data_IF_791255430261
#
_entry.id   IF_791255430261
#
_cell.length_a   1.000
_cell.length_b   1.000
_cell.length_c   1.000
_cell.angle_alpha   90.00
_cell.angle_beta   90.00
_cell.angle_gamma   90.00
#
_symmetry.space_group_name_H-M   'P 1'
#
loop_
_entity.id
_entity.type
_entity.pdbx_description
1 polymer ?
#
# COMPACT_ATOMS: atom_id res chain seq x y z
N UNK A 1 -14.08 10.92 25.05
CA UNK A 1 -13.06 11.63 23.76
C UNK A 1 -11.88 10.78 24.22
N UNK A 2 -11.49 9.84 23.57
CA UNK A 2 -10.32 8.80 23.64
C UNK A 2 -9.17 9.88 23.29
N UNK A 3 -8.17 10.61 24.09
CA UNK A 3 -7.32 11.27 23.85
C UNK A 3 -6.05 10.58 22.99
N UNK A 4 -6.08 11.55 21.51
CA UNK A 4 -5.19 10.38 20.48
C UNK A 4 -4.02 10.28 21.06
N UNK A 5 -3.22 9.14 21.75
CA UNK A 5 -1.73 9.25 21.87
C UNK A 5 -1.15 9.43 21.18
N UNK A 6 -0.43 10.60 21.27
CA UNK A 6 0.92 10.99 20.21
C UNK A 6 2.49 10.52 20.37
N UNK A 7 1.85 9.31 21.40
CA UNK A 7 3.46 8.55 21.50
C UNK A 7 3.98 8.18 20.38
N UNK A 8 5.39 7.85 20.41
CA UNK A 8 6.45 6.97 19.03
C UNK A 8 5.98 5.71 18.89
N UNK A 9 5.70 5.93 17.63
CA UNK A 9 5.80 4.24 17.27
C UNK A 9 4.28 3.41 18.16
N UNK A 10 3.59 4.14 17.53
CA UNK A 10 1.68 4.31 17.90
C UNK A 10 1.14 4.46 16.48
N UNK A 11 0.65 3.58 15.61
CA UNK A 11 -0.65 3.68 14.81
C UNK A 11 -1.53 4.84 14.76
N UNK A 12 -2.76 4.85 14.25
CA UNK A 12 -3.43 5.67 13.97
C UNK A 12 -3.44 6.80 14.49
N UNK A 13 -4.09 8.65 14.05
CA UNK A 13 -4.01 9.48 14.45
C UNK A 13 -5.45 9.95 14.39
N UNK A 14 -6.10 9.90 13.59
CA UNK A 14 -7.86 10.36 13.23
C UNK A 14 -8.77 9.45 14.13
N UNK A 15 -8.58 8.26 14.54
CA UNK A 15 -9.38 7.24 14.96
C UNK A 15 -10.43 6.50 14.12
N UNK A 16 -10.34 6.81 12.21
CA UNK A 16 -10.98 6.18 11.27
C UNK A 16 -10.97 5.08 11.57
N UNK A 17 -10.00 4.32 12.27
CA UNK A 17 -9.44 2.71 11.76
C UNK A 17 -11.13 1.34 12.55
N UNK A 18 -11.63 2.48 13.54
CA UNK A 18 -12.84 1.82 13.85
C UNK A 18 -14.18 2.05 13.16
N UNK A 19 -14.40 2.66 11.89
CA UNK A 19 -15.23 2.99 11.52
C UNK A 19 -15.34 1.11 10.39
N UNK A 20 -14.07 0.78 10.22
CA UNK A 20 -13.97 0.11 9.56
C UNK A 20 -14.40 -1.53 9.59
N UNK A 21 -15.18 -1.36 11.11
CA UNK A 21 -16.04 -2.28 11.84
C UNK A 21 -17.49 -2.25 11.47
N UNK A 22 -18.02 -1.13 11.66
CA UNK A 22 -19.32 -0.61 10.92
C UNK A 22 -19.58 -0.94 9.71
N UNK A 23 -18.59 0.03 8.71
CA UNK A 23 -19.08 -0.29 7.46
C UNK A 23 -18.12 -1.75 6.73
N UNK A 24 -17.90 -2.40 7.44
CA UNK A 24 -18.31 -4.19 7.16
C UNK A 24 -19.23 -4.67 7.57
N UNK A 25 -20.16 -4.15 8.14
CA UNK A 25 -21.50 -4.49 8.77
C UNK A 25 -22.62 -4.50 7.38
N UNK A 26 -23.25 -4.95 6.98
CA UNK A 26 -24.38 -4.83 5.94
C UNK A 26 -25.42 -4.13 6.83
N UNK A 27 -25.84 -4.16 7.81
CA UNK A 27 -26.62 -3.40 8.98
C UNK A 27 -25.75 -2.19 9.70
N UNK A 28 -24.25 -2.34 9.52
CA UNK A 28 -23.77 -1.23 9.93
C UNK A 28 -24.09 -0.99 11.57
N UNK A 29 -23.97 -2.03 12.44
CA UNK A 29 -24.12 -2.60 13.44
C UNK A 29 -23.01 -3.43 13.69
N UNK A 30 -22.36 -3.40 14.85
CA UNK A 30 -21.72 -3.68 16.15
C UNK A 30 -21.23 -4.06 17.41
N UNK A 31 -21.27 -4.93 17.66
CA UNK A 31 -20.49 -4.76 19.40
C UNK A 31 -19.21 -4.98 19.83
N UNK A 32 -19.00 -4.59 20.71
CA UNK A 32 -17.69 -4.26 21.72
C UNK A 32 -18.06 -5.04 22.74
N UNK A 33 -17.31 -6.36 23.23
CA UNK A 33 -17.04 -7.11 24.31
C UNK A 33 -15.46 -7.01 24.82
N UNK A 34 -15.14 -6.45 25.93
CA UNK A 34 -13.88 -6.17 26.67
C UNK A 34 -13.36 -6.65 27.94
N UNK A 35 -12.95 -7.18 28.36
CA UNK A 35 -12.17 -7.64 29.54
C UNK A 35 -10.67 -6.53 30.09
N UNK A 36 -10.64 -6.50 31.00
CA UNK A 36 -9.62 -4.68 31.13
C UNK A 36 -9.54 -4.57 32.93
N UNK A 37 -8.23 -4.50 33.38
CA UNK A 37 -7.79 -3.76 34.29
C UNK A 37 -8.45 -2.10 34.39
N UNK A 38 -9.38 -1.79 35.57
CA UNK A 38 -9.56 -0.44 35.63
C UNK A 38 -8.35 0.17 36.51
N UNK A 39 -8.71 1.44 36.65
CA UNK A 39 -7.57 2.76 36.99
C UNK A 39 -7.31 2.28 38.92
N UNK A 40 -8.33 1.69 39.14
CA UNK A 40 -8.17 1.13 40.88
C UNK A 40 -7.74 -0.22 40.77
N UNK A 41 -7.34 -0.60 39.65
CA UNK A 41 -6.77 -2.00 39.97
C UNK A 41 -8.06 -3.45 39.78
N UNK A 42 -9.22 -2.91 39.79
CA UNK A 42 -10.16 -4.09 39.91
C UNK A 42 -10.39 -5.02 38.33
N UNK A 43 -10.55 -6.04 38.32
CA UNK A 43 -10.82 -6.39 37.46
C UNK A 43 -12.42 -6.21 36.59
N UNK A 44 -12.89 -5.99 35.56
CA UNK A 44 -14.40 -5.58 35.01
C UNK A 44 -14.11 -6.23 33.53
N UNK A 45 -15.58 -6.38 33.34
CA UNK A 45 -16.01 -6.71 31.55
C UNK A 45 -16.98 -5.35 30.94
N UNK A 46 -16.98 -5.40 30.26
CA UNK A 46 -17.93 -4.44 29.26
C UNK A 46 -18.29 -4.27 27.78
N UNK A 47 -19.63 -4.76 27.98
CA UNK A 47 -20.70 -4.90 26.70
C UNK A 47 -21.15 -3.17 26.30
N UNK A 48 -20.21 -3.21 25.01
CA UNK A 48 -21.26 -1.71 24.48
C UNK A 48 -21.35 -2.44 22.90
N UNK A 49 -22.59 -1.75 22.15
CA UNK A 49 -22.86 -1.72 20.74
C UNK A 49 -23.38 -0.40 20.05
N UNK A 50 -22.89 -0.09 18.82
CA UNK A 50 -23.51 1.00 18.54
C UNK A 50 -24.16 0.44 16.59
N UNK A 51 -24.98 1.54 16.30
CA UNK A 51 -25.57 0.78 14.88
C UNK A 51 -25.55 2.51 14.46
N UNK A 52 -25.55 2.50 12.88
CA UNK A 52 -25.29 3.61 11.99
C UNK A 52 -25.81 3.81 11.15
N UNK A 53 -27.43 4.08 11.09
CA UNK A 53 -28.26 3.95 10.28
C UNK A 53 -28.61 5.49 10.00
N UNK A 54 -28.85 5.77 8.26
CA UNK A 54 -29.53 7.09 8.17
C UNK A 54 -30.85 7.71 8.59
N UNK A 55 -31.00 8.68 9.26
CA UNK A 55 -31.86 9.93 10.03
C UNK A 55 -33.11 9.42 9.46
N UNK A 56 -34.61 8.91 10.32
CA UNK A 56 -35.36 8.34 10.08
C UNK A 56 -36.24 8.97 10.60
N UNK A 57 -38.09 9.34 10.63
CA UNK A 57 -38.99 9.33 11.17
C UNK A 57 -39.30 7.77 11.84
N UNK A 58 -39.52 7.19 13.08
CA UNK A 58 -40.56 6.61 13.32
C UNK A 58 -40.98 6.91 14.39
N UNK A 59 -42.58 6.35 14.18
CA UNK A 59 -44.21 7.01 15.71
C UNK A 59 -43.83 8.71 15.58
N UNK A 60 -43.95 9.62 14.59
CA UNK A 60 -43.75 11.14 14.62
C UNK A 60 -42.59 11.75 15.52
N UNK A 61 -41.15 10.68 15.63
CA UNK A 61 -39.99 11.30 16.20
C UNK A 61 -38.69 10.82 15.25
N UNK A 62 -38.26 11.98 15.26
CA UNK A 62 -37.15 11.61 14.49
C UNK A 62 -35.91 11.12 15.30
N UNK A 63 -35.25 10.36 14.45
CA UNK A 63 -33.73 9.76 14.61
C UNK A 63 -32.86 10.34 13.63
N UNK A 64 -31.49 10.22 14.70
CA UNK A 64 -30.23 10.56 13.95
C UNK A 64 -29.72 9.37 13.02
N UNK A 65 -30.26 8.52 13.20
CA UNK A 65 -29.95 7.05 12.76
C UNK A 65 -29.15 6.30 13.46
N UNK A 66 -28.67 7.30 14.63
CA UNK A 66 -27.43 6.29 15.87
C UNK A 66 -27.99 5.75 16.66
N UNK A 67 -27.61 4.82 16.61
CA UNK A 67 -28.21 3.52 17.75
C UNK A 67 -27.00 3.21 19.04
N UNK A 68 -27.80 3.13 20.07
CA UNK A 68 -26.43 2.94 21.26
C UNK A 68 -27.54 1.77 21.83
N UNK A 69 -26.67 0.92 22.22
CA UNK A 69 -26.86 -0.74 22.43
C UNK A 69 -25.85 -0.85 23.77
N UNK A 70 -26.95 -0.40 24.92
CA UNK A 70 -26.08 -0.16 26.50
C UNK A 70 -26.96 -0.07 27.36
N UNK A 71 -26.82 0.32 28.69
CA UNK A 71 -27.56 0.99 29.89
C UNK A 71 -28.31 2.48 29.51
N UNK A 72 -29.40 3.07 29.87
CA UNK A 72 -29.88 3.65 29.87
C UNK A 72 -29.47 4.70 31.11
N UNK A 73 -28.84 5.99 31.39
CA UNK A 73 -28.59 6.82 32.58
C UNK A 73 -28.89 8.48 32.20
N UNK A 74 -29.39 8.27 33.09
CA UNK A 74 -29.93 9.68 33.36
C UNK A 74 -28.58 10.90 33.76
N UNK A 75 -28.42 12.01 32.65
CA UNK A 75 -26.62 12.73 33.40
C UNK A 75 -27.68 13.62 34.48
N UNK A 76 -28.37 14.48 33.91
CA UNK A 76 -29.30 15.78 34.33
C UNK A 76 -30.69 16.00 34.69
N UNK A 77 -30.84 17.17 35.38
CA UNK A 77 -32.39 17.00 35.63
C UNK A 77 -33.38 17.70 34.43
N UNK A 78 -32.09 18.31 33.44
CA UNK A 78 -32.84 18.31 32.19
C UNK A 78 -33.72 17.11 31.27
N UNK A 79 -33.25 16.19 31.68
CA UNK A 79 -33.87 14.84 31.11
C UNK A 79 -32.83 14.27 30.04
N UNK A 80 -31.75 14.93 29.76
CA UNK A 80 -30.47 14.35 28.91
C UNK A 80 -30.04 13.18 29.52
N UNK A 81 -30.12 11.76 28.17
CA UNK A 81 -29.80 10.76 28.61
C UNK A 81 -28.62 10.17 27.66
N UNK A 82 -28.00 9.68 28.60
CA UNK A 82 -26.52 8.59 28.05
C UNK A 82 -26.74 7.37 28.05
N UNK A 83 -25.94 6.46 27.18
CA UNK A 83 -26.17 5.09 26.89
C UNK A 83 -24.52 4.66 27.67
N UNK A 84 -24.66 3.84 28.57
CA UNK A 84 -23.58 3.52 29.21
C UNK A 84 -23.22 2.01 29.14
N UNK A 85 -22.05 1.30 29.18
CA UNK A 85 -21.97 -0.08 28.56
C UNK A 85 -22.34 -0.77 29.30
N UNK A 86 -22.65 -1.89 29.48
CA UNK A 86 -23.19 -3.06 30.03
C UNK A 86 -22.04 -3.50 30.75
N UNK A 87 -21.75 -4.19 32.47
CA UNK A 87 -20.70 -4.15 33.35
C UNK A 87 -20.79 -5.27 33.79
N UNK A 88 -19.36 -6.01 34.51
CA UNK A 88 -19.54 -7.53 35.28
C UNK A 88 -20.64 -8.45 34.74
N UNK A 89 -21.20 -8.78 35.64
CA UNK A 89 -22.15 -10.33 35.13
C UNK A 89 -23.30 -9.90 34.39
N UNK A 90 -23.66 -8.37 34.00
CA UNK A 90 -24.73 -8.53 33.00
C UNK A 90 -23.92 -8.35 31.42
N UNK A 91 -23.08 -7.85 31.84
CA UNK A 91 -21.73 -8.14 30.35
C UNK A 91 -21.51 -8.79 29.91
N UNK A 92 -21.46 -10.08 31.29
CA UNK A 92 -20.46 -11.62 30.36
C UNK A 92 -21.97 -12.20 29.75
N UNK A 93 -23.16 -12.06 30.53
CA UNK A 93 -24.90 -12.70 30.22
C UNK A 93 -24.61 -12.01 28.83
N UNK A 94 -24.70 -10.58 28.24
CA UNK A 94 -25.01 -10.21 27.08
C UNK A 94 -24.00 -10.45 25.92
N UNK A 95 -22.80 -10.72 25.97
CA UNK A 95 -21.70 -11.42 25.75
C UNK A 95 -21.80 -12.74 25.45
N UNK A 96 -22.34 -13.45 26.32
CA UNK A 96 -22.81 -15.32 25.89
C UNK A 96 -23.77 -14.91 24.69
N UNK A 97 -24.90 -14.17 25.03
CA UNK A 97 -26.21 -14.45 24.21
C UNK A 97 -25.86 -13.84 22.71
N UNK A 98 -24.88 -12.95 22.70
CA UNK A 98 -24.42 -12.43 21.19
C UNK A 98 -23.54 -13.39 20.50
N UNK A 99 -23.06 -14.48 21.35
CA UNK A 99 -21.96 -15.44 20.97
C UNK A 99 -20.85 -15.40 21.17
N UNK A 100 -20.33 -14.33 21.68
CA UNK A 100 -18.86 -14.12 22.46
C UNK A 100 -18.30 -15.08 22.98
N UNK A 101 -17.01 -15.33 23.00
CA UNK A 101 -17.15 -16.41 24.40
C UNK A 101 -16.46 -15.41 24.86
N UNK A 102 -16.85 -15.46 26.74
CA UNK A 102 -16.55 -15.05 27.80
C UNK A 102 -15.59 -15.11 27.85
N UNK A 103 -14.54 -14.46 28.31
CA UNK A 103 -13.20 -14.14 28.83
C UNK A 103 -13.34 -14.57 30.07
N UNK A 104 -11.99 -15.58 30.80
CA UNK A 104 -11.69 -15.97 32.31
C UNK A 104 -11.31 -14.84 32.47
N UNK A 105 -10.98 -14.51 34.18
CA UNK A 105 -9.78 -13.89 35.09
C UNK A 105 -8.50 -13.55 34.30
N UNK A 106 -8.17 -12.65 34.06
CA UNK A 106 -6.60 -12.62 33.55
C UNK A 106 -6.97 -12.67 32.05
N UNK A 107 -7.66 -12.94 31.43
CA UNK A 107 -7.56 -12.68 29.99
C UNK A 107 -8.22 -11.67 29.61
N UNK A 108 -7.49 -10.70 29.66
CA UNK A 108 -7.68 -9.41 28.91
C UNK A 108 -7.71 -8.91 27.50
N UNK A 109 -8.86 -8.73 26.79
CA UNK A 109 -8.89 -8.02 25.01
C UNK A 109 -9.98 -7.32 25.13
N UNK A 110 -9.92 -7.13 23.91
CA UNK A 110 -11.35 -6.77 23.45
C UNK A 110 -11.80 -7.68 22.11
N UNK A 111 -12.93 -8.13 22.11
CA UNK A 111 -13.50 -8.81 20.85
C UNK A 111 -14.45 -7.99 20.29
N UNK A 112 -14.88 -7.87 18.90
CA UNK A 112 -15.65 -7.27 18.03
C UNK A 112 -16.43 -8.46 17.55
N UNK A 113 -17.71 -7.96 17.38
CA UNK A 113 -18.56 -8.40 16.59
C UNK A 113 -19.13 -7.54 15.31
N UNK A 114 -19.11 -7.96 14.04
CA UNK A 114 -19.88 -7.39 13.14
C UNK A 114 -20.95 -8.30 12.67
N UNK A 115 -21.97 -7.38 12.78
CA UNK A 115 -23.00 -8.16 12.41
C UNK A 115 -23.62 -8.14 11.09
N UNK A 116 -23.82 -9.20 10.67
CA UNK A 116 -24.07 -9.88 9.12
C UNK A 116 -22.69 -9.19 8.54
N UNK A 117 -21.80 -9.79 8.54
CA UNK A 117 -20.86 -9.15 7.77
C UNK A 117 -20.47 -9.37 6.76
N UNK A 118 -20.07 -8.30 5.85
CA UNK A 118 -20.07 -8.49 4.57
C UNK A 118 -18.28 -8.78 4.15
N UNK A 119 -18.28 -9.69 4.80
CA UNK A 119 -16.28 -10.09 4.18
C UNK A 119 -16.27 -11.30 3.88
N UNK A 120 -14.70 -11.07 2.43
CA UNK A 120 -14.16 -12.77 2.46
C UNK A 120 -13.02 -12.71 3.13
N UNK A 121 -13.34 -13.61 3.61
CA UNK A 121 -11.52 -14.44 4.86
C UNK A 121 -10.64 -13.75 3.75
N UNK A 122 -10.47 -14.73 2.88
CA UNK A 122 -9.32 -14.55 2.07
C UNK A 122 -8.86 -13.30 1.77
N UNK A 123 -9.51 -11.97 1.65
CA UNK A 123 -8.98 -10.97 1.36
C UNK A 123 -8.92 -10.23 2.64
N UNK A 124 -9.26 -10.80 3.54
CA UNK A 124 -9.00 -10.32 5.26
C UNK A 124 -7.37 -11.25 5.32
N UNK A 125 -6.99 -12.21 4.94
CA UNK A 125 -5.54 -12.69 5.29
C UNK A 125 -4.75 -12.32 3.79
N UNK A 126 -5.20 -11.64 2.71
CA UNK A 126 -4.00 -11.02 2.20
C UNK A 126 -4.01 -9.66 2.18
N UNK A 127 -4.74 -8.89 3.04
CA UNK A 127 -4.84 -7.45 3.33
C UNK A 127 -3.46 -7.61 4.51
N UNK A 128 -3.93 -8.60 5.54
CA UNK A 128 -3.03 -8.47 6.70
C UNK A 128 -1.53 -9.07 5.82
N UNK A 129 -1.15 -9.80 4.97
CA UNK A 129 0.06 -9.94 4.33
C UNK A 129 0.34 -8.92 3.61
N UNK A 130 -0.53 -8.44 2.98
CA UNK A 130 -0.05 -7.08 1.97
C UNK A 130 0.61 -5.56 3.06
N UNK A 131 0.28 -5.77 4.25
CA UNK A 131 0.18 -4.33 4.74
C UNK A 131 0.80 -3.99 5.96
N UNK A 132 0.60 -5.67 6.46
CA UNK A 132 1.35 -5.85 8.19
C UNK A 132 2.94 -6.56 7.86
N UNK A 133 2.80 -7.61 6.48
CA UNK A 133 4.31 -8.36 6.81
C UNK A 133 5.37 -7.93 7.36
N UNK A 134 5.94 -6.69 7.40
CA UNK A 134 6.91 -5.92 8.35
C UNK A 134 6.66 -6.69 9.78
N UNK A 135 5.43 -6.52 10.32
CA UNK A 135 5.45 -6.71 11.75
C UNK A 135 5.32 -8.33 12.21
N UNK A 136 4.41 -8.68 11.47
CA UNK A 136 4.12 -10.78 10.84
C UNK A 136 5.93 -11.36 10.97
N UNK A 137 6.68 -10.63 10.26
CA UNK A 137 8.22 -11.39 9.96
C UNK A 137 9.07 -10.87 10.97
N UNK A 138 8.41 -9.80 11.79
CA UNK A 138 9.02 -9.68 13.00
C UNK A 138 8.53 -10.32 14.20
N UNK A 139 7.78 -10.99 14.45
CA UNK A 139 7.00 -11.71 15.22
C UNK A 139 6.54 -10.33 16.32
N UNK A 140 6.13 -9.80 16.00
CA UNK A 140 4.94 -8.31 16.87
C UNK A 140 3.91 -8.04 16.62
N UNK A 141 3.18 -9.39 15.66
CA UNK A 141 2.18 -9.59 15.32
C UNK A 141 1.67 -11.34 14.92
N UNK A 142 0.60 -11.44 15.84
CA UNK A 142 0.15 -12.74 15.49
C UNK A 142 -1.38 -12.76 15.16
N UNK A 143 -1.55 -13.43 13.53
CA UNK A 143 -2.73 -13.33 13.38
C UNK A 143 -3.44 -15.11 13.40
N UNK A 144 -4.61 -15.39 13.71
CA UNK A 144 -5.12 -16.36 13.44
C UNK A 144 -6.28 -15.88 12.70
N UNK A 145 -6.56 -16.84 11.54
CA UNK A 145 -8.15 -16.50 11.00
C UNK A 145 -8.51 -17.59 10.96
N UNK A 146 -10.15 -17.94 11.42
CA UNK A 146 -10.76 -19.00 11.35
C UNK A 146 -12.02 -19.16 10.47
N UNK A 147 -12.39 -20.11 9.47
CA UNK A 147 -13.56 -20.33 9.15
C UNK A 147 -14.99 -20.45 9.86
N UNK A 148 -16.04 -20.67 9.20
CA UNK A 148 -16.94 -21.04 10.24
C UNK A 148 -17.02 -22.64 10.62
N UNK A 149 -16.06 -23.36 10.03
CA UNK A 149 -16.05 -24.85 10.23
C UNK A 149 -14.84 -25.07 11.32
N UNK A 150 -14.30 -23.74 11.58
CA UNK A 150 -12.40 -23.87 12.20
C UNK A 150 -11.54 -24.14 12.05
N UNK A 151 -11.40 -24.14 10.65
CA UNK A 151 -9.96 -23.71 9.88
C UNK A 151 -9.39 -23.28 9.92
N UNK A 152 -7.61 -23.34 9.85
CA UNK A 152 -7.20 -22.03 10.86
C UNK A 152 -6.61 -21.51 8.68
N UNK A 153 -6.57 -20.15 8.53
CA UNK A 153 -5.81 -19.57 7.54
C UNK A 153 -5.26 -18.38 7.73
N UNK A 154 -4.08 -19.42 8.23
CA UNK A 154 -3.00 -17.66 8.88
C UNK A 154 -2.41 -17.27 7.74
N UNK A 155 -2.17 -15.84 7.91
CA UNK A 155 -1.35 -15.36 6.77
C UNK A 155 0.12 -15.65 7.22
N UNK A 156 1.02 -16.14 5.54
CA UNK A 156 2.31 -16.59 5.98
C UNK A 156 2.66 -15.67 4.75
N UNK A 157 3.57 -14.27 4.77
CA UNK A 157 4.10 -13.32 3.75
C UNK A 157 5.49 -14.10 3.44
N UNK A 158 6.06 -14.64 4.07
CA UNK A 158 7.41 -15.75 3.56
C UNK A 158 7.22 -16.91 2.74
N UNK A 159 5.94 -17.20 2.43
CA UNK A 159 5.31 -17.78 1.98
C UNK A 159 4.56 -17.31 0.10
N UNK A 160 4.66 -15.89 0.41
CA UNK A 160 4.17 -15.44 -0.90
C UNK A 160 5.13 -14.95 -1.80
N UNK A 161 5.23 -15.32 -2.65
CA UNK A 161 6.08 -15.19 -3.52
C UNK A 161 6.45 -13.72 -4.11
N UNK A 162 5.37 -13.34 -4.37
CA UNK A 162 4.73 -11.52 -4.78
C UNK A 162 5.82 -10.47 -3.49
N UNK A 163 5.47 -10.99 -2.66
CA UNK A 163 6.45 -10.60 -1.25
C UNK A 163 7.89 -10.21 -1.41
N UNK A 164 8.01 -11.76 -1.62
CA UNK A 164 9.79 -12.14 -1.05
C UNK A 164 10.87 -11.06 -1.59
N UNK A 165 10.75 -10.39 -2.44
CA UNK A 165 11.81 -8.83 -2.88
C UNK A 165 11.16 -8.12 -2.12
N UNK A 166 10.15 -8.05 -1.78
CA UNK A 166 9.93 -6.10 -0.32
C UNK A 166 10.68 -6.89 0.77
N UNK A 167 10.45 -8.25 1.37
CA UNK A 167 11.08 -8.53 2.41
C UNK A 167 12.26 -8.79 2.19
N UNK A 168 13.58 -9.16 1.20
CA UNK A 168 14.75 -8.98 1.17
C UNK A 168 15.25 -7.22 1.10
N UNK A 169 14.31 -6.56 0.43
CA UNK A 169 14.52 -5.05 0.51
C UNK A 169 14.65 -4.38 1.70
N UNK A 170 13.14 -5.14 2.61
CA UNK A 170 13.47 -4.73 3.87
C UNK A 170 14.65 -5.26 4.46
N UNK A 171 14.79 -6.66 4.40
CA UNK A 171 16.12 -7.12 5.47
C UNK A 171 17.62 -6.23 5.04
N UNK A 172 17.70 -5.94 3.97
CA UNK A 172 18.67 -5.11 3.47
C UNK A 172 18.85 -3.56 4.20
N UNK A 173 17.44 -2.86 4.31
CA UNK A 173 16.96 -1.67 5.14
C UNK A 173 17.23 -1.79 6.31
N UNK A 174 17.17 -3.22 7.01
CA UNK A 174 17.58 -2.57 8.13
C UNK A 174 18.75 -3.37 8.65
N UNK A 175 19.47 -3.45 7.50
CA UNK A 175 21.13 -3.98 7.78
C UNK A 175 21.29 -5.68 8.40
N UNK A 176 20.05 -6.33 8.19
CA UNK A 176 20.21 -7.38 8.37
C UNK A 176 21.01 -8.64 6.99
N UNK A 177 21.22 -8.23 6.03
CA UNK A 177 21.35 -9.19 5.08
C UNK A 177 22.86 -8.05 4.23
N UNK A 178 23.44 -8.78 3.60
CA UNK A 178 24.55 -7.79 2.75
C UNK A 178 24.04 -7.51 1.64
N UNK A 179 24.11 -6.48 0.53
CA UNK A 179 23.34 -6.50 -0.61
C UNK A 179 24.15 -7.37 -1.65
N UNK A 180 23.79 -8.06 -2.56
CA UNK A 180 24.57 -8.71 -3.72
C UNK A 180 24.84 -7.68 -4.67
N UNK A 181 25.80 -7.63 -5.07
CA UNK A 181 26.36 -6.79 -6.65
C UNK A 181 25.43 -6.69 -7.68
N UNK A 182 25.05 -5.63 -7.87
CA UNK A 182 24.28 -5.46 -9.59
C UNK A 182 22.23 -5.73 -9.04
N UNK A 183 22.04 -6.49 -8.17
CA UNK A 183 20.84 -7.26 -7.77
C UNK A 183 20.07 -6.69 -6.74
N UNK A 184 20.74 -5.82 -5.69
CA UNK A 184 20.78 -5.49 -4.67
C UNK A 184 21.17 -4.61 -4.15
N UNK A 185 20.75 -3.65 -3.37
CA UNK A 185 21.49 -1.88 -2.99
C UNK A 185 21.02 -1.64 -1.77
N UNK A 186 21.48 -1.33 -0.80
CA UNK A 186 20.89 -0.96 0.29
C UNK A 186 21.74 0.83 0.49
N UNK A 187 20.60 1.77 0.80
CA UNK A 187 20.68 3.44 1.05
C UNK A 187 20.55 3.77 1.88
N UNK A 188 21.45 4.49 2.63
CA UNK A 188 20.93 5.44 3.81
C UNK A 188 20.99 6.77 3.54
N UNK A 189 19.78 7.38 3.70
CA UNK A 189 18.94 8.20 3.54
C UNK A 189 19.17 9.31 4.35
N UNK A 190 19.93 10.34 4.03
CA UNK A 190 20.22 11.76 5.06
C UNK A 190 19.11 13.14 4.24
N UNK A 191 18.96 13.58 5.32
CA UNK A 191 18.86 15.60 5.20
C UNK A 191 19.89 16.40 4.67
N UNK A 192 19.39 17.78 3.71
CA UNK A 192 20.38 18.64 4.55
C UNK A 192 20.68 18.88 5.86
N UNK A 193 21.96 18.67 6.10
CA UNK A 193 22.49 18.61 7.27
C UNK A 193 22.39 17.40 8.25
N UNK A 194 22.73 16.31 7.93
CA UNK A 194 22.83 14.78 7.94
C UNK A 194 21.52 14.22 9.24
N UNK A 195 20.26 15.05 8.81
CA UNK A 195 19.12 14.63 9.64
C UNK A 195 18.94 13.16 9.09
N UNK A 196 19.14 12.28 9.82
CA UNK A 196 18.75 11.12 9.11
C UNK A 196 16.71 11.01 8.71
N UNK A 197 17.13 10.53 7.44
CA UNK A 197 15.27 10.27 6.91
C UNK A 197 14.88 9.17 7.54
N UNK A 198 15.81 8.19 6.73
CA UNK A 198 15.76 7.02 6.93
C UNK A 198 16.73 5.64 5.77
N UNK A 199 16.59 4.57 5.53
CA UNK A 199 17.04 3.99 5.16
C UNK A 199 16.23 2.71 4.31
N UNK A 200 16.97 2.74 2.88
CA UNK A 200 16.35 1.81 1.99
C UNK A 200 17.06 0.60 1.74
N UNK A 201 15.92 -0.29 1.21
CA UNK A 201 16.85 -1.30 0.48
C UNK A 201 16.35 -1.45 -0.87
N UNK A 202 16.54 -1.78 -1.69
CA UNK A 202 16.41 -2.12 -3.31
C UNK A 202 16.84 -3.71 -3.84
N UNK A 203 15.58 -4.17 -4.49
CA UNK A 203 15.95 -5.39 -4.98
C UNK A 203 15.60 -5.70 -6.50
N UNK A 204 16.42 -5.84 -7.24
CA UNK A 204 16.09 -6.31 -8.72
C UNK A 204 14.82 -7.50 -8.76
N UNK A 205 13.84 -7.43 -9.26
CA UNK A 205 12.79 -8.27 -9.41
C UNK A 205 13.04 -9.46 -10.41
N UNK A 206 13.11 -10.77 -9.59
CA UNK A 206 13.25 -11.81 -10.50
C UNK A 206 12.11 -11.74 -11.84
N UNK A 207 12.94 -12.26 -13.05
CA UNK A 207 12.00 -12.75 -14.00
C UNK A 207 11.71 -14.13 -13.70
N UNK A 208 10.90 -14.54 -14.24
CA UNK A 208 10.00 -16.07 -14.29
C UNK A 208 9.78 -16.50 -15.70
N UNK A 209 9.56 -17.56 -15.99
CA UNK A 209 8.71 -17.63 -17.55
C UNK A 209 7.68 -17.24 -18.00
N UNK A 210 6.87 -16.61 -16.87
CA UNK A 210 5.25 -16.32 -17.09
C UNK A 210 5.80 -14.55 -16.52
N UNK A 211 7.05 -13.96 -16.48
CA UNK A 211 6.76 -12.55 -16.34
C UNK A 211 7.65 -12.61 -15.13
N UNK A 212 7.19 -11.27 -14.46
CA UNK A 212 7.85 -11.24 -13.02
C UNK A 212 7.19 -11.79 -11.60
N UNK A 213 8.00 -12.08 -10.34
CA UNK A 213 7.09 -12.88 -9.75
C UNK A 213 6.31 -11.51 -8.83
N UNK A 214 6.31 -10.52 -9.01
CA UNK A 214 5.50 -9.24 -8.52
C UNK A 214 4.95 -8.94 -9.63
N UNK A 215 3.31 -8.87 -9.18
CA UNK A 215 2.59 -8.38 -9.85
C UNK A 215 3.07 -6.72 -10.80
N UNK A 216 2.65 -6.47 -12.15
CA UNK A 216 2.80 -5.64 -12.77
C UNK A 216 2.71 -4.16 -12.16
N UNK A 217 1.48 -3.76 -11.51
CA UNK A 217 1.27 -2.72 -10.90
C UNK A 217 2.00 -2.45 -9.33
N UNK A 218 3.13 -3.24 -9.04
CA UNK A 218 3.89 -3.40 -7.83
C UNK A 218 5.41 -3.65 -8.27
N UNK A 219 5.33 -3.66 -9.32
CA UNK A 219 6.90 -3.17 -9.93
C UNK A 219 7.07 -1.89 -10.06
N UNK A 220 8.45 -1.37 -9.76
CA UNK A 220 9.15 -0.24 -9.52
C UNK A 220 8.64 0.36 -8.37
N UNK A 221 8.21 0.14 -7.35
CA UNK A 221 7.46 0.39 -6.48
C UNK A 221 8.62 -0.10 -4.90
N UNK A 222 8.21 1.05 -4.03
CA UNK A 222 9.19 1.03 -3.29
C UNK A 222 8.01 0.83 -1.67
N UNK A 223 7.68 -0.11 -0.86
CA UNK A 223 6.94 -0.44 0.48
C UNK A 223 7.26 0.59 1.38
N UNK A 224 6.84 1.80 1.95
CA UNK A 224 6.52 2.94 2.70
C UNK A 224 6.25 2.14 4.09
N UNK A 225 7.65 1.69 5.51
CA UNK A 225 7.52 2.02 6.47
C UNK A 225 7.78 2.80 7.63
N UNK A 226 7.30 2.94 8.47
CA UNK A 226 7.23 3.51 9.53
C UNK A 226 7.22 3.04 11.20
N UNK A 227 7.64 3.28 12.35
CA UNK A 227 7.63 2.28 13.38
C UNK A 227 6.76 1.63 13.92
N UNK A 228 5.69 1.78 13.33
CA UNK A 228 4.58 0.74 13.56
C UNK A 228 4.64 -1.16 12.97
N UNK A 229 5.75 -0.96 11.92
CA UNK A 229 5.73 -1.58 11.33
C UNK A 229 4.68 -2.05 10.02
N UNK A 230 3.99 -1.21 9.83
CA UNK A 230 3.17 -1.62 9.07
C UNK A 230 3.03 -0.77 7.40
N UNK A 231 3.00 -1.58 6.63
CA UNK A 231 3.57 -0.60 4.74
C UNK A 231 2.03 0.21 5.24
N UNK A 232 2.40 1.40 5.09
CA UNK A 232 1.75 2.41 4.95
C UNK A 232 0.85 2.81 2.96
N UNK A 233 2.30 2.79 2.27
CA UNK A 233 1.71 2.65 0.86
C UNK A 233 2.98 1.70 -0.27
N UNK A 234 2.45 1.84 -0.79
CA UNK A 234 3.38 0.62 -2.14
C UNK A 234 3.50 1.81 -3.19
N UNK A 235 4.59 2.96 -3.30
CA UNK A 235 4.58 3.85 -3.92
C UNK A 235 5.07 4.06 -5.29
N UNK A 236 4.71 3.91 -6.44
CA UNK A 236 5.99 4.23 -7.47
C UNK A 236 6.37 5.28 -7.44
N UNK A 237 7.62 5.21 -7.87
CA UNK A 237 8.24 5.99 -8.51
C UNK A 237 9.49 6.07 -9.83
N UNK A 238 9.05 4.98 -10.74
CA UNK A 238 9.81 4.92 -11.90
C UNK A 238 8.97 4.01 -12.58
N UNK A 239 8.46 3.99 -13.96
CA UNK A 239 8.08 3.60 -14.86
C UNK A 239 9.75 2.82 -15.80
N UNK A 240 10.83 2.93 -15.84
CA UNK A 240 11.54 2.26 -16.25
C UNK A 240 12.16 0.45 -15.61
N UNK A 241 12.82 -0.07 -17.01
CA UNK A 241 13.96 -1.24 -17.11
C UNK A 241 14.90 -1.25 -15.97
N UNK A 242 15.68 -1.90 -15.29
CA UNK A 242 14.70 -3.47 -15.11
C UNK A 242 14.26 -3.24 -13.88
N UNK A 243 13.14 -4.11 -13.93
CA UNK A 243 12.07 -4.11 -12.59
C UNK A 243 12.71 -4.20 -11.05
N UNK A 244 12.59 -3.19 -10.47
CA UNK A 244 12.78 -2.97 -9.10
C UNK A 244 11.65 -2.80 -8.11
N UNK A 245 11.91 -3.53 -6.98
CA UNK A 245 11.15 -3.33 -5.74
C UNK A 245 12.14 -2.94 -4.47
N UNK A 246 11.52 -1.65 -3.39
CA UNK A 246 12.27 -1.39 -2.55
C UNK A 246 11.62 -1.43 -1.64
N UNK A 247 11.52 -1.19 0.10
CA UNK A 247 11.62 -1.40 1.28
C UNK A 247 12.40 0.25 1.38
N UNK A 248 11.49 1.07 2.26
CA UNK A 248 11.45 2.44 3.28
C UNK A 248 11.72 2.27 4.58
N UNK A 249 12.44 2.07 5.36
CA UNK A 249 12.42 2.00 6.92
C UNK A 249 12.75 4.00 7.19
N UNK A 250 11.50 4.44 8.01
CA UNK A 250 11.63 5.42 8.76
C UNK A 250 12.58 5.64 9.68
N UNK A 251 13.59 7.13 9.92
CA UNK A 251 14.01 7.00 10.86
C UNK A 251 13.07 7.75 12.50
N UNK A 252 14.19 6.97 13.34
CA UNK A 252 12.65 7.82 14.65
C UNK A 252 12.57 9.60 14.66
N UNK A 253 13.49 10.26 14.16
CA UNK A 253 13.69 11.46 13.71
C UNK A 253 12.36 11.79 12.90
N UNK A 254 12.07 10.85 11.95
CA UNK A 254 11.18 11.21 10.91
C UNK A 254 9.71 10.65 11.22
N UNK A 255 9.20 9.96 12.03
CA UNK A 255 8.86 9.25 12.30
C UNK A 255 7.36 9.88 12.53
N UNK A 256 7.67 10.97 13.38
CA UNK A 256 6.51 11.74 13.84
C UNK A 256 5.79 12.65 12.92
N UNK A 257 6.90 12.87 12.00
CA UNK A 257 6.45 14.34 11.14
C UNK A 257 5.91 13.49 9.64
N UNK A 258 6.48 12.09 9.42
CA UNK A 258 5.63 10.73 8.52
C UNK A 258 4.38 10.62 9.10
N UNK A 259 4.06 10.84 10.40
CA UNK A 259 2.67 10.54 10.86
C UNK A 259 1.36 11.38 10.72
N UNK A 260 2.29 12.83 10.81
CA UNK A 260 0.95 13.55 10.95
C UNK A 260 0.74 13.71 9.21
N UNK A 261 1.63 13.78 8.73
CA UNK A 261 1.73 13.77 6.50
C UNK A 261 0.55 12.66 6.23
N UNK A 262 0.29 11.62 7.41
CA UNK A 262 -0.98 10.49 6.50
C UNK A 262 -1.86 11.27 6.71
N UNK A 263 -3.06 10.82 5.76
CA UNK A 263 -4.47 11.46 5.63
C UNK A 263 -5.35 10.67 6.89
N UNK A 264 -6.56 10.52 7.29
CA UNK A 264 -7.28 9.86 7.83
C UNK A 264 -7.25 8.43 7.62
N UNK A 265 -7.13 7.62 5.82
CA UNK A 265 -6.82 6.40 5.42
C UNK A 265 -5.25 6.05 5.45
N UNK A 266 -4.43 6.68 5.83
CA UNK A 266 -3.33 6.01 6.43
C UNK A 266 -2.86 5.34 5.17
N UNK A 267 -2.72 5.91 3.75
CA UNK A 267 -2.31 5.28 2.45
C UNK A 267 -1.32 6.07 1.45
N UNK A 268 -1.05 7.29 2.26
CA UNK A 268 0.33 7.69 1.97
C UNK A 268 0.95 8.68 3.08
N UNK A 269 1.85 9.16 2.41
CA UNK A 269 2.83 10.74 2.45
C UNK A 269 2.04 11.84 2.29
N UNK A 270 1.46 12.54 2.63
CA UNK A 270 1.40 13.83 1.64
C UNK A 270 1.87 15.31 2.40
N UNK A 271 2.39 16.11 1.56
CA UNK A 271 3.35 16.78 2.27
C UNK A 271 2.44 18.36 2.47
N UNK A 272 1.78 18.48 1.47
CA UNK A 272 0.43 18.96 1.69
C UNK A 272 -0.68 18.71 2.85
N UNK A 273 -0.68 18.08 3.68
CA UNK A 273 -1.30 17.68 4.71
C UNK A 273 -1.24 19.31 5.84
N UNK A 274 -2.38 18.97 6.13
CA UNK A 274 -2.69 20.44 6.84
C UNK A 274 -2.71 20.14 8.61
N UNK A 275 -1.87 18.81 8.78
CA UNK A 275 -1.45 18.95 9.90
C UNK A 275 0.18 18.87 10.25
N UNK A 276 0.82 19.42 8.82
CA UNK A 276 1.71 19.65 8.55
C UNK A 276 2.17 21.19 9.17
N UNK A 277 1.11 21.72 9.44
CA UNK A 277 1.53 23.53 9.83
C UNK A 277 2.36 23.39 10.88
N UNK A 278 3.62 24.41 10.57
CA UNK A 278 4.50 24.47 11.14
C UNK A 278 4.62 25.99 11.06
N UNK A 279 5.32 26.88 11.64
CA UNK A 279 5.59 28.43 11.26
C UNK A 279 6.77 28.41 9.94
N UNK A 280 7.78 27.35 10.30
CA UNK A 280 9.06 27.24 9.70
C UNK A 280 8.70 26.51 8.42
N UNK A 281 7.60 26.15 8.14
CA UNK A 281 7.50 24.88 6.56
C UNK A 281 8.24 23.89 6.81
N UNK A 282 8.93 23.90 7.87
CA UNK A 282 10.03 22.37 8.28
C UNK A 282 9.50 21.23 7.78
N UNK A 283 8.08 21.06 8.13
CA UNK A 283 7.69 19.21 8.22
C UNK A 283 7.47 19.03 6.93
N UNK A 284 6.87 19.95 6.01
CA UNK A 284 6.25 19.97 4.32
C UNK A 284 8.09 19.35 3.96
N UNK A 285 8.67 20.57 4.35
CA UNK A 285 10.35 20.03 3.32
C UNK A 285 10.76 18.40 3.83
N UNK A 286 10.40 18.38 5.06
CA UNK A 286 11.04 17.22 5.63
C UNK A 286 10.00 15.86 4.62
N UNK A 287 8.52 16.02 4.84
CA UNK A 287 8.18 14.87 4.22
C UNK A 287 8.59 15.19 2.39
N UNK A 288 8.65 15.95 1.93
CA UNK A 288 9.50 16.45 0.15
C UNK A 288 10.61 15.40 -0.09
N UNK A 289 11.75 15.93 0.78
CA UNK A 289 12.60 15.32 1.17
C UNK A 289 12.95 13.76 1.39
N UNK A 290 12.31 13.37 2.44
CA UNK A 290 11.96 11.69 2.28
C UNK A 290 11.78 11.02 1.11
N UNK A 291 10.65 11.73 0.40
CA UNK A 291 9.74 10.63 -0.94
C UNK A 291 10.56 11.43 -2.41
N UNK A 292 11.80 12.57 -2.24
CA UNK A 292 12.41 12.42 -3.16
C UNK A 292 13.68 11.94 -3.35
N UNK A 293 14.41 12.03 -1.79
CA UNK A 293 15.58 11.14 -1.69
C UNK A 293 15.00 9.66 -2.29
N UNK A 294 14.00 8.86 -1.61
CA UNK A 294 13.51 7.23 -2.25
C UNK A 294 13.62 7.55 -3.56
N UNK A 295 12.68 8.12 -4.40
CA UNK A 295 12.88 8.23 -5.46
C UNK A 295 14.08 8.17 -6.45
N UNK A 296 15.03 8.99 -6.06
CA UNK A 296 16.86 9.29 -6.18
C UNK A 296 17.50 8.27 -6.21
N UNK A 297 17.05 7.49 -5.29
CA UNK A 297 18.04 6.40 -4.59
C UNK A 297 17.30 5.17 -5.46
N UNK A 298 15.96 4.66 -5.54
CA UNK A 298 15.64 4.08 -7.15
C UNK A 298 16.04 4.22 -7.93
N UNK A 299 16.11 5.37 -8.85
CA UNK A 299 16.55 5.76 -10.35
C UNK A 299 18.05 5.00 -10.48
N UNK A 300 18.39 5.74 -9.50
CA UNK A 300 20.08 5.64 -9.44
C UNK A 300 20.33 3.88 -9.35
N UNK A 301 19.92 2.94 -8.56
CA UNK A 301 19.89 1.69 -8.68
C UNK A 301 19.41 1.10 -10.15
N UNK A 302 18.08 1.56 -10.26
CA UNK A 302 17.93 1.04 -11.41
C UNK A 302 18.32 1.61 -12.88
N UNK A 303 19.59 2.29 -12.65
CA UNK A 303 19.96 2.72 -13.79
C UNK A 303 21.69 1.92 -13.60
N UNK A 304 21.95 1.88 -12.75
CA UNK A 304 23.20 0.42 -12.15
C UNK A 304 23.14 -0.59 -12.80
N UNK A 305 21.69 -0.86 -12.01
CA UNK A 305 21.22 -2.36 -12.43
C UNK A 305 20.93 -2.55 -13.80
N UNK A 306 21.28 -1.74 -14.61
CA UNK A 306 20.42 -1.74 -16.00
C UNK A 306 21.57 -2.53 -17.31
N UNK A 307 21.36 -3.88 -17.34
CA UNK A 307 22.21 -4.01 -18.34
C UNK A 307 23.20 -3.06 -19.00
N UNK A 308 24.50 -3.41 -19.04
CA UNK A 308 25.66 -2.04 -20.24
C UNK A 308 24.91 -1.99 -21.31
N UNK A 309 24.56 -0.71 -22.23
CA UNK A 309 23.90 -0.38 -23.32
C UNK A 309 24.98 -1.59 -24.34
N UNK A 310 23.94 -1.57 -24.88
CA UNK A 310 24.80 -2.73 -26.19
C UNK A 310 25.43 -1.70 -26.67
N UNK A 311 26.79 -2.10 -27.17
CA UNK A 311 28.03 -1.40 -27.65
C UNK A 311 27.54 -1.10 -29.04
N UNK A 312 27.62 0.05 -29.31
CA UNK A 312 27.24 1.13 -30.54
C UNK A 312 27.04 0.11 -31.69
N UNK A 313 25.92 -0.52 -32.23
CA UNK A 313 25.66 -1.77 -33.07
C UNK A 313 25.93 -0.21 -34.01
N UNK A 314 26.16 -0.69 -35.24
CA UNK A 314 26.22 0.61 -36.59
C UNK A 314 24.88 1.40 -36.47
N UNK A 315 24.76 2.07 -35.93
CA UNK A 315 23.03 2.67 -36.65
C UNK A 315 22.82 2.52 -38.31
N UNK A 316 21.81 1.91 -38.05
CA UNK A 316 21.52 1.52 -39.49
C UNK A 316 20.49 3.01 -39.61
N UNK A 317 21.08 4.08 -40.14
CA UNK A 317 20.51 5.64 -39.69
C UNK A 317 19.38 5.57 -40.83
N UNK A 318 19.16 4.74 -41.77
CA UNK A 318 18.08 4.54 -42.99
C UNK A 318 16.93 3.82 -42.22
N UNK A 319 16.87 2.91 -41.20
CA UNK A 319 15.85 1.94 -41.21
C UNK A 319 15.19 3.10 -39.76
N UNK A 320 16.58 3.50 -39.17
CA UNK A 320 15.98 4.76 -37.88
C UNK A 320 15.26 5.99 -37.99
N UNK A 321 15.85 6.42 -39.15
CA UNK A 321 14.93 7.84 -39.88
C UNK A 321 13.68 6.82 -40.48
N UNK A 322 13.00 5.64 -41.26
CA UNK A 322 12.05 4.96 -41.99
C UNK A 322 11.06 5.01 -40.32
N UNK A 323 11.55 4.17 -39.89
CA UNK A 323 11.17 4.28 -38.35
C UNK A 323 10.09 5.15 -37.87
N UNK A 324 11.35 6.12 -37.48
CA UNK A 324 11.01 7.31 -36.86
C UNK A 324 10.25 8.52 -37.57
N UNK A 325 9.66 8.47 -38.84
CA UNK A 325 8.22 9.03 -39.52
C UNK A 325 7.56 8.58 -39.28
N UNK A 326 6.99 6.99 -39.00
CA UNK A 326 6.26 6.43 -39.06
C UNK A 326 5.62 6.39 -37.10
N UNK A 327 6.49 6.29 -36.30
CA UNK A 327 5.91 6.96 -34.58
C UNK A 327 6.28 8.42 -34.29
N UNK A 328 6.15 9.47 -35.67
CA UNK A 328 5.80 10.98 -35.04
C UNK A 328 4.03 10.60 -34.77
N UNK A 329 3.68 11.01 -34.00
CA UNK A 329 2.10 11.65 -33.77
C UNK A 329 1.76 12.66 -34.70
N UNK A 330 0.78 12.30 -35.37
CA UNK A 330 0.04 13.50 -36.63
C UNK A 330 -0.68 14.40 -35.68
N UNK A 331 0.16 15.70 -35.19
CA UNK A 331 -0.73 16.70 -34.63
C UNK A 331 -0.67 17.33 -35.92
N UNK A 332 -1.82 18.11 -35.90
CA UNK A 332 -2.13 19.52 -36.93
C UNK A 332 -1.51 20.64 -36.92
N UNK A 333 -0.23 20.50 -37.40
CA UNK A 333 0.32 22.04 -37.55
C UNK A 333 2.23 21.27 -37.92
N UNK A 334 2.17 20.32 -38.76
CA UNK A 334 3.44 19.83 -38.70
C UNK A 334 3.82 20.05 -40.92
N UNK A 335 4.61 20.99 -40.97
CA UNK A 335 5.10 21.19 -42.65
C UNK A 335 6.13 19.78 -43.03
N UNK A 336 5.37 19.82 -43.93
CA UNK A 336 6.27 18.64 -45.21
C UNK A 336 7.61 19.07 -44.97
N UNK A 337 8.62 17.87 -44.99
CA UNK A 337 9.63 17.60 -45.36
C UNK A 337 9.99 17.94 -46.43
N UNK A 338 11.04 18.56 -46.99
CA UNK A 338 11.50 18.93 -48.63
C UNK A 338 11.86 17.25 -49.10
N UNK A 339 11.19 17.53 -50.85
CA UNK A 339 11.30 16.48 -51.45
C UNK A 339 12.87 15.98 -51.25
N UNK A 340 12.29 14.61 -51.43
CA UNK A 340 13.85 13.84 -51.67
C UNK A 340 13.18 12.54 -52.15
N UNK A 341 13.40 11.93 -53.09
CA UNK A 341 13.11 11.35 -54.28
C UNK A 341 13.79 9.74 -53.53
N UNK A 342 13.17 8.88 -52.14
CA UNK A 342 13.05 7.90 -51.98
C UNK A 342 11.90 7.27 -51.84
N UNK A 343 11.97 6.28 -52.73
CA UNK A 343 11.02 5.16 -52.94
C UNK A 343 10.08 5.23 -51.42
N UNK A 344 8.63 5.23 -51.11
CA UNK A 344 8.21 4.67 -50.18
C UNK A 344 8.53 3.32 -49.53
N UNK A 345 9.10 3.44 -48.34
CA UNK A 345 9.07 2.21 -47.86
C UNK A 345 7.78 1.47 -46.62
N UNK A 346 6.99 0.89 -47.04
CA UNK A 346 6.11 0.01 -46.82
C UNK A 346 6.13 -0.58 -45.48
N UNK A 347 5.98 -0.89 -44.16
CA UNK A 347 6.09 -1.49 -42.98
C UNK A 347 5.10 -1.82 -42.66
N UNK A 348 4.74 -3.33 -42.74
CA UNK A 348 3.36 -4.15 -42.26
C UNK A 348 3.93 -4.55 -40.98
N UNK A 349 3.17 -4.71 -39.91
CA UNK A 349 3.43 -5.64 -38.83
C UNK A 349 2.62 -7.07 -38.96
N UNK A 350 3.53 -8.08 -39.24
CA UNK A 350 3.18 -9.48 -39.55
C UNK A 350 2.36 -10.49 -38.25
N UNK A 351 3.25 -9.41 -37.15
CA UNK A 351 3.14 -10.38 -35.74
C UNK A 351 2.73 -8.71 -35.23
N UNK A 352 2.17 -8.17 -33.90
CA UNK A 352 2.08 -7.50 -32.77
C UNK A 352 3.69 -7.54 -32.33
N UNK A 353 3.98 -6.85 -31.64
CA UNK A 353 5.57 -6.65 -30.68
C UNK A 353 4.94 -7.56 -29.04
N UNK A 354 5.67 -8.38 -29.09
CA UNK A 354 5.38 -9.28 -27.73
C UNK A 354 7.02 -8.92 -26.65
N UNK A 355 6.84 -9.17 -25.53
CA UNK A 355 8.19 -9.26 -24.76
C UNK A 355 8.39 -10.84 -24.40
N UNK A 356 9.26 -11.11 -24.49
CA UNK A 356 9.92 -12.25 -24.61
C UNK A 356 11.17 -12.48 -23.43
N UNK A 357 11.42 -13.51 -22.56
CA UNK A 357 11.89 -13.02 -21.65
C UNK A 357 13.15 -14.12 -21.87
N UNK A 358 14.19 -13.75 -21.96
CA UNK A 358 16.06 -14.57 -22.03
C UNK A 358 15.96 -15.06 -21.26
N UNK A 359 17.14 -16.45 -21.21
CA UNK A 359 17.81 -17.34 -20.41
C UNK A 359 18.45 -16.64 -19.18
N UNK A 360 19.22 -15.77 -19.57
CA UNK A 360 19.90 -14.35 -19.25
C UNK A 360 18.87 -13.22 -18.53
N UNK A 361 17.92 -13.31 -18.19
CA UNK A 361 16.90 -12.66 -17.60
C UNK A 361 16.97 -11.28 -18.07
N UNK A 362 16.96 -10.82 -19.12
CA UNK A 362 16.70 -9.66 -20.39
C UNK A 362 15.66 -10.01 -20.86
N UNK A 363 14.82 -8.74 -21.43
CA UNK A 363 13.34 -9.19 -22.12
C UNK A 363 14.05 -8.20 -23.47
N UNK A 364 13.31 -9.14 -24.16
CA UNK A 364 13.51 -9.00 -25.90
C UNK A 364 12.55 -8.77 -26.10
N UNK A 365 12.15 -8.04 -26.55
CA UNK A 365 11.27 -7.38 -27.84
C UNK A 365 11.37 -8.42 -28.78
N UNK A 366 10.06 -8.97 -29.59
CA UNK A 366 10.12 -9.61 -30.68
C UNK A 366 9.05 -9.01 -31.50
N UNK A 367 8.90 -9.08 -32.89
CA UNK A 367 8.02 -8.72 -33.59
C UNK A 367 8.33 -9.27 -35.06
N UNK A 368 7.57 -9.38 -36.05
CA UNK A 368 7.50 -9.76 -37.44
C UNK A 368 6.99 -8.81 -38.25
N UNK A 369 7.42 -8.24 -39.27
CA UNK A 369 7.05 -6.78 -40.27
C UNK A 369 7.84 -7.80 -41.35
N UNK A 370 6.75 -7.04 -42.92
CA UNK A 370 7.06 -7.19 -44.00
C UNK A 370 7.66 -6.03 -44.35
N UNK A 371 8.75 -5.70 -44.93
CA UNK A 371 8.86 -4.55 -45.67
C UNK A 371 9.18 -4.50 -46.94
N UNK A 372 8.04 -3.88 -47.70
CA UNK A 372 8.19 -3.79 -49.13
C UNK A 372 8.99 -2.40 -49.59
N UNK A 373 9.21 -2.48 -50.89
CA UNK A 373 9.10 -1.13 -51.36
C UNK A 373 8.05 -1.19 -52.70
N UNK A 374 7.32 0.46 -52.39
CA UNK A 374 6.96 0.24 -53.69
C UNK A 374 7.50 0.82 -54.87
N UNK A 375 7.83 -0.09 -55.82
CA UNK A 375 8.15 0.30 -57.13
C UNK A 375 6.97 1.08 -57.95
N UNK A 376 6.95 1.98 -57.71
CA UNK A 376 5.67 2.48 -59.15
C UNK A 376 6.54 3.70 -60.33
N UNK A 377 6.71 2.10 -61.07
CA UNK A 377 6.23 2.81 -62.69
C UNK A 377 7.83 3.48 -63.06
N UNK A 378 8.34 2.50 -64.00
CA UNK A 378 9.07 3.38 -64.92
C UNK A 378 8.30 2.48 -66.43
N UNK A 379 7.29 2.54 -66.51
CA UNK A 379 7.02 1.71 -68.09
C UNK A 379 5.49 3.07 -68.61
N UNK A 380 6.07 3.94 -68.58
CA UNK A 380 4.89 4.81 -70.05
C UNK A 380 6.40 5.42 -71.22
N UNK A 381 6.67 4.92 -72.19
CA UNK A 381 6.80 5.50 -73.39
C UNK A 381 5.92 4.88 -74.50
#
# INVERSE_FOLDING_TARGET
RSKARSARGTGGSYGFGKSVYSSSSAIQTIFAYTRFKAADGTETTRVFGCGYYASHEYRKTNFSGRAWLGTKKKIDDSGRTVVDPLEGGAANKMAQALGFSVRDEGDFGTSILIVDAAVDLQAIVRGVEDWWWPRLIENKLDVDVHDTKGEIHNPRPKKNDALRPFIEAFDLARQRAEAKSGAQKFIRLNNLGDTPLGTCGFVVVPLTEHGTVVKAERCNTVALIRAPLMVVAYKSFSETAPPVVGAFMAADETDLVLKKSEPPAHDRWDPESTNLRDESGEFRSLVSAVLSRIKGGLKRFQSEAAPPAPAKQRRLSMLERALGSYFKPQGPGGGAPPDSEAAPLHLEFTKQPYAEATPEGMLRLKSAFTVSLDTKAEDED
#
